data_IF_875484576770
#
_entry.id   IF_875484576770
#
_cell.length_a   1.000
_cell.length_b   1.000
_cell.length_c   1.000
_cell.angle_alpha   90.00
_cell.angle_beta   90.00
_cell.angle_gamma   90.00
#
_symmetry.space_group_name_H-M   'P 1'
#
loop_
_entity.id
_entity.type
_entity.pdbx_description
1 polymer ?
#
# COMPACT_ATOMS: atom_id res chain seq x y z
N UNK A 1 -62.28 -16.73 37.34
CA UNK A 1 -63.67 -16.20 37.20
C UNK A 1 -64.67 -16.74 38.46
N UNK A 2 -65.24 -16.27 39.53
CA UNK A 2 -65.81 -17.03 40.31
C UNK A 2 -67.19 -17.88 39.66
N UNK A 3 -68.05 -18.36 40.23
CA UNK A 3 -68.69 -19.73 39.31
C UNK A 3 -70.40 -19.22 39.04
N UNK A 4 -70.57 -18.13 39.74
CA UNK A 4 -71.55 -17.22 39.49
C UNK A 4 -71.50 -16.53 37.77
N UNK A 5 -70.43 -15.67 37.54
CA UNK A 5 -69.69 -15.33 36.07
C UNK A 5 -69.47 -16.40 35.38
N UNK A 6 -69.07 -17.52 35.66
CA UNK A 6 -69.16 -18.81 35.00
C UNK A 6 -70.52 -19.56 34.45
N UNK A 7 -71.67 -19.16 35.34
CA UNK A 7 -72.61 -19.16 34.87
C UNK A 7 -73.60 -18.50 34.13
N UNK A 8 -73.37 -17.31 34.27
CA UNK A 8 -73.53 -16.03 33.35
C UNK A 8 -73.10 -16.33 31.91
N UNK A 9 -71.64 -16.20 32.05
CA UNK A 9 -71.18 -16.51 30.39
C UNK A 9 -71.72 -17.90 29.50
N UNK A 10 -71.96 -18.97 30.67
CA UNK A 10 -73.20 -20.34 29.90
C UNK A 10 -74.07 -19.53 29.28
N UNK A 11 -74.32 -18.50 29.78
CA UNK A 11 -75.96 -17.91 29.33
C UNK A 11 -76.28 -17.28 28.19
N UNK A 12 -74.90 -16.40 28.24
CA UNK A 12 -74.66 -15.35 26.94
C UNK A 12 -74.36 -16.32 25.68
N UNK A 13 -75.25 -15.91 24.30
CA UNK A 13 -74.72 -15.78 23.13
C UNK A 13 -73.54 -16.01 22.50
N UNK A 14 -72.81 -14.64 23.18
CA UNK A 14 -71.34 -14.32 22.60
C UNK A 14 -70.17 -15.43 23.09
N UNK A 15 -70.35 -15.57 24.83
CA UNK A 15 -69.50 -16.57 25.27
C UNK A 15 -70.11 -17.61 25.67
N UNK A 16 -71.01 -18.14 25.44
CA UNK A 16 -71.48 -19.81 25.73
C UNK A 16 -70.96 -20.98 24.72
N UNK A 17 -70.34 -20.80 23.56
CA UNK A 17 -69.10 -21.06 23.40
C UNK A 17 -67.98 -21.10 23.78
N UNK A 18 -67.47 -20.56 24.24
CA UNK A 18 -66.21 -20.17 25.42
C UNK A 18 -65.76 -21.19 26.17
N UNK A 19 -64.20 -21.87 26.02
CA UNK A 19 -63.94 -22.73 27.20
C UNK A 19 -63.49 -21.62 28.26
N UNK A 20 -63.86 -21.77 29.83
CA UNK A 20 -63.35 -21.00 30.86
C UNK A 20 -62.30 -21.91 31.56
N UNK A 21 -61.00 -21.77 31.67
CA UNK A 21 -60.53 -22.46 32.27
C UNK A 21 -59.35 -21.67 33.41
N UNK A 22 -59.41 -22.00 34.52
CA UNK A 22 -58.87 -21.65 35.40
C UNK A 22 -56.96 -21.29 35.02
N UNK A 23 -56.41 -20.60 36.20
CA UNK A 23 -55.16 -20.56 35.82
C UNK A 23 -54.32 -21.53 35.82
N UNK A 24 -54.30 -21.78 36.54
CA UNK A 24 -54.17 -23.41 37.25
C UNK A 24 -54.05 -24.52 36.10
N UNK A 25 -55.60 -24.87 35.44
CA UNK A 25 -55.46 -25.59 34.30
C UNK A 25 -54.65 -24.61 32.83
N UNK A 26 -54.47 -23.61 33.00
CA UNK A 26 -53.78 -23.05 32.13
C UNK A 26 -51.93 -22.74 32.10
N UNK A 27 -52.14 -22.92 33.51
CA UNK A 27 -50.16 -23.38 33.38
C UNK A 27 -49.84 -24.88 32.78
N UNK A 28 -50.66 -25.43 33.41
CA UNK A 28 -50.30 -27.17 32.63
C UNK A 28 -50.27 -27.42 31.51
N UNK A 29 -51.79 -26.42 30.49
CA UNK A 29 -51.87 -26.44 29.15
C UNK A 29 -50.45 -26.02 28.23
N UNK A 30 -50.35 -26.80 27.29
CA UNK A 30 -49.77 -26.44 26.64
C UNK A 30 -50.04 -25.48 25.68
N UNK A 31 -49.29 -24.50 24.70
CA UNK A 31 -49.12 -23.78 23.53
C UNK A 31 -50.64 -23.60 22.72
N UNK A 32 -51.27 -24.91 22.61
CA UNK A 32 -52.06 -25.26 22.27
C UNK A 32 -53.66 -24.38 21.90
N UNK A 33 -53.18 -24.16 23.51
CA UNK A 33 -55.00 -24.03 23.90
C UNK A 33 -55.24 -22.04 23.54
N UNK A 34 -54.21 -21.75 23.12
CA UNK A 34 -53.96 -20.21 22.78
C UNK A 34 -53.91 -20.07 21.36
N UNK A 35 -53.84 -21.48 20.89
CA UNK A 35 -53.81 -21.34 19.04
C UNK A 35 -55.53 -21.09 18.67
N UNK A 36 -55.62 -19.93 18.34
CA UNK A 36 -56.76 -19.50 17.29
C UNK A 36 -56.90 -20.75 16.20
N UNK A 37 -57.93 -21.63 16.54
CA UNK A 37 -58.45 -22.97 15.29
C UNK A 37 -59.07 -22.37 14.31
N UNK A 38 -58.55 -22.12 13.45
CA UNK A 38 -59.07 -21.69 11.95
C UNK A 38 -60.02 -22.45 11.53
N UNK A 39 -60.85 -22.21 11.35
CA UNK A 39 -62.47 -23.06 10.67
C UNK A 39 -62.73 -22.35 9.95
N UNK A 40 -63.59 -23.50 8.42
CA UNK A 40 -64.18 -23.10 7.81
C UNK A 40 -65.35 -22.19 8.10
N UNK A 41 -65.62 -20.97 7.22
CA UNK A 41 -66.63 -19.99 7.70
C UNK A 41 -67.40 -20.18 6.13
N UNK A 42 -67.85 -21.28 5.61
CA UNK A 42 -68.53 -21.35 4.39
C UNK A 42 -70.14 -21.63 5.12
N UNK A 43 -70.95 -21.39 4.30
CA UNK A 43 -72.57 -21.85 4.82
C UNK A 43 -73.08 -23.50 4.81
N UNK A 44 -73.50 -23.81 5.70
CA UNK A 44 -73.77 -25.26 5.76
C UNK A 44 -72.48 -26.16 6.41
N UNK A 45 -71.74 -25.60 6.32
CA UNK A 45 -69.95 -26.53 7.45
C UNK A 45 -69.11 -25.39 7.71
N UNK A 46 -69.54 -24.63 8.75
CA UNK A 46 -69.16 -23.24 9.59
C UNK A 46 -68.17 -23.88 10.53
N UNK A 47 -67.77 -23.80 11.24
CA UNK A 47 -67.22 -24.52 12.28
C UNK A 47 -66.12 -25.74 11.95
N UNK A 48 -66.26 -26.18 10.81
CA UNK A 48 -65.34 -27.54 10.46
C UNK A 48 -64.15 -27.32 10.13
N UNK A 49 -63.00 -28.40 10.14
CA UNK A 49 -61.67 -28.06 10.35
C UNK A 49 -61.33 -27.82 8.76
N UNK A 50 -60.16 -27.11 8.70
CA UNK A 50 -59.75 -27.09 7.46
C UNK A 50 -58.66 -27.91 7.12
N UNK A 51 -58.50 -29.33 6.95
CA UNK A 51 -57.71 -30.14 6.88
C UNK A 51 -57.14 -30.23 5.41
N UNK A 52 -57.53 -29.76 4.32
CA UNK A 52 -56.77 -29.72 3.06
C UNK A 52 -56.28 -28.32 2.34
N UNK A 53 -55.67 -28.57 1.23
CA UNK A 53 -55.54 -27.11 0.79
C UNK A 53 -55.58 -26.64 -0.68
N UNK A 54 -56.57 -26.24 -1.56
CA UNK A 54 -56.20 -26.17 -2.95
C UNK A 54 -55.70 -25.14 -3.60
N UNK A 55 -54.69 -26.56 -4.42
CA UNK A 55 -53.28 -25.67 -5.07
C UNK A 55 -53.57 -25.04 -6.42
N UNK A 56 -54.97 -25.01 -6.62
CA UNK A 56 -55.44 -24.39 -8.03
C UNK A 56 -55.03 -22.88 -8.04
N UNK A 57 -54.75 -22.86 -9.19
CA UNK A 57 -54.22 -21.21 -9.06
C UNK A 57 -55.47 -20.39 -9.17
N UNK A 58 -55.55 -19.09 -8.57
CA UNK A 58 -56.85 -18.34 -7.89
C UNK A 58 -58.16 -19.00 -6.95
N UNK A 59 -57.17 -20.26 -6.56
CA UNK A 59 -58.09 -20.43 -5.15
C UNK A 59 -57.26 -20.43 -3.86
N UNK A 60 -55.48 -21.27 -4.24
CA UNK A 60 -54.69 -21.39 -3.42
C UNK A 60 -55.15 -20.72 -1.77
N UNK A 61 -56.08 -21.72 -0.74
CA UNK A 61 -57.01 -21.62 0.36
C UNK A 61 -56.82 -23.04 1.11
N UNK A 62 -57.16 -22.88 2.21
CA UNK A 62 -57.30 -24.30 3.30
C UNK A 62 -58.47 -24.41 3.07
N UNK A 63 -59.49 -25.56 3.24
CA UNK A 63 -60.88 -26.21 2.68
C UNK A 63 -60.69 -27.27 4.05
N UNK A 64 -62.07 -27.13 4.27
CA UNK A 64 -62.66 -28.30 4.88
C UNK A 64 -62.85 -29.69 4.13
N UNK A 65 -64.17 -30.67 4.52
CA UNK A 65 -63.75 -31.84 3.97
C UNK A 65 -65.59 -31.59 3.06
N UNK A 66 -66.25 -30.67 3.64
CA UNK A 66 -67.17 -30.52 2.85
C UNK A 66 -67.05 -29.51 1.72
N UNK A 67 -65.61 -28.71 1.90
CA UNK A 67 -65.62 -27.81 0.68
C UNK A 67 -64.95 -28.86 -0.65
N UNK A 68 -64.64 -29.77 -0.74
CA UNK A 68 -64.09 -30.43 -1.61
C UNK A 68 -64.75 -31.15 -2.18
N UNK A 69 -66.26 -31.26 -1.56
CA UNK A 69 -67.09 -32.05 -2.24
C UNK A 69 -68.23 -31.16 -2.65
N UNK A 70 -68.46 -29.44 -2.25
CA UNK A 70 -69.01 -28.82 -2.98
C UNK A 70 -68.79 -27.54 -3.83
N UNK A 71 -67.62 -27.13 -3.52
CA UNK A 71 -66.76 -25.79 -3.90
C UNK A 71 -65.69 -26.15 -4.35
N UNK A 72 -65.07 -27.17 -4.28
CA UNK A 72 -62.88 -27.78 -5.02
C UNK A 72 -63.55 -29.15 -5.24
N UNK A 73 -64.31 -28.93 -5.86
CA UNK A 73 -64.55 -30.98 -6.74
C UNK A 73 -63.13 -31.38 -7.60
N UNK A 74 -62.84 -32.29 -7.48
CA UNK A 74 -61.37 -33.00 -8.47
C UNK A 74 -62.22 -32.93 -9.56
N UNK A 75 -63.15 -33.06 -10.39
CA UNK A 75 -63.61 -33.12 -11.97
C UNK A 75 -63.66 -31.75 -12.22
N UNK A 76 -63.95 -30.33 -11.39
CA UNK A 76 -63.93 -29.04 -11.60
C UNK A 76 -62.41 -28.74 -11.65
N UNK A 77 -61.06 -29.81 -11.90
CA UNK A 77 -59.75 -29.24 -11.85
C UNK A 77 -59.17 -28.50 -10.81
N UNK A 78 -60.19 -28.76 -9.41
CA UNK A 78 -59.10 -28.27 -8.32
C UNK A 78 -58.42 -29.64 -7.60
N UNK A 79 -56.95 -28.98 -7.56
CA UNK A 79 -56.12 -30.38 -7.16
C UNK A 79 -56.23 -29.56 -5.70
N UNK A 80 -56.29 -30.86 -4.48
CA UNK A 80 -56.29 -30.74 -3.12
C UNK A 80 -55.41 -31.98 -2.44
N UNK A 81 -54.61 -31.12 -1.36
CA UNK A 81 -53.63 -31.77 -0.93
C UNK A 81 -53.84 -31.49 0.81
N UNK A 82 -52.93 -32.70 1.73
CA UNK A 82 -53.82 -32.55 2.79
C UNK A 82 -52.83 -31.21 3.35
N UNK A 83 -53.21 -30.73 4.36
CA UNK A 83 -52.42 -29.60 5.07
C UNK A 83 -51.01 -30.00 5.39
N UNK A 84 -51.26 -31.14 5.99
CA UNK A 84 -50.10 -31.78 7.25
C UNK A 84 -49.02 -31.99 6.38
N UNK A 85 -49.08 -32.61 5.18
CA UNK A 85 -48.46 -33.33 4.36
C UNK A 85 -47.97 -31.67 3.24
N UNK A 86 -48.53 -31.10 2.79
CA UNK A 86 -47.70 -29.13 2.48
C UNK A 86 -46.89 -28.55 2.90
N UNK A 87 -47.91 -28.67 4.55
CA UNK A 87 -46.87 -28.07 5.63
C UNK A 87 -45.77 -28.97 5.93
N UNK A 88 -45.30 -30.37 5.75
CA UNK A 88 -43.90 -30.67 6.16
C UNK A 88 -43.27 -30.34 4.77
N UNK A 89 -43.74 -30.50 3.50
CA UNK A 89 -42.85 -30.33 2.51
C UNK A 89 -42.43 -28.46 2.35
N UNK A 90 -43.29 -27.36 2.54
CA UNK A 90 -43.13 -26.15 2.76
C UNK A 90 -42.00 -26.12 3.54
N UNK A 91 -42.64 -26.13 4.81
CA UNK A 91 -41.21 -26.19 5.90
C UNK A 91 -40.00 -26.84 5.51
N UNK A 92 -39.31 -27.82 4.99
CA UNK A 92 -38.43 -28.75 4.28
C UNK A 92 -37.65 -27.82 2.95
N UNK A 93 -38.52 -27.20 2.25
CA UNK A 93 -38.00 -26.38 1.06
C UNK A 93 -37.48 -25.18 1.81
N UNK A 94 -38.09 -24.40 2.68
CA UNK A 94 -37.56 -23.04 3.49
C UNK A 94 -36.00 -23.81 4.09
N UNK A 95 -36.21 -25.35 5.32
CA UNK A 95 -35.20 -25.34 6.16
C UNK A 95 -33.88 -25.78 4.73
N UNK A 96 -34.37 -26.27 3.67
CA UNK A 96 -32.89 -26.47 3.22
C UNK A 96 -32.47 -25.21 1.94
N UNK A 97 -33.64 -24.01 1.87
CA UNK A 97 -33.07 -22.91 1.57
C UNK A 97 -32.44 -21.68 2.52
N UNK A 98 -32.60 -22.16 3.92
CA UNK A 98 -31.87 -21.13 4.95
C UNK A 98 -30.20 -21.92 5.00
N UNK A 99 -30.33 -23.34 4.76
CA UNK A 99 -28.83 -23.87 4.82
C UNK A 99 -28.32 -23.32 3.35
N UNK A 100 -28.50 -23.39 2.31
CA UNK A 100 -27.90 -22.76 1.32
C UNK A 100 -27.67 -21.12 1.70
N UNK A 101 -28.52 -20.73 2.42
CA UNK A 101 -28.30 -19.17 2.33
C UNK A 101 -27.61 -18.62 3.81
N UNK A 102 -27.30 -19.36 4.25
CA UNK A 102 -26.49 -19.59 5.59
C UNK A 102 -24.91 -19.62 5.23
N UNK A 103 -24.88 -20.52 4.00
CA UNK A 103 -23.16 -20.72 3.66
C UNK A 103 -23.19 -19.29 3.02
N UNK A 104 -23.85 -18.95 1.71
CA UNK A 104 -23.65 -17.67 1.29
C UNK A 104 -23.33 -16.73 2.29
N UNK A 105 -24.29 -16.11 3.07
CA UNK A 105 -24.17 -15.48 4.04
C UNK A 105 -22.47 -15.68 4.64
N UNK A 106 -21.55 -16.65 4.87
CA UNK A 106 -20.78 -17.02 5.78
C UNK A 106 -19.65 -16.66 4.73
N UNK A 107 -19.87 -16.80 3.18
CA UNK A 107 -19.32 -16.55 2.20
C UNK A 107 -19.21 -15.01 2.35
N UNK A 108 -19.99 -14.04 2.15
CA UNK A 108 -20.28 -12.84 1.59
C UNK A 108 -19.33 -12.17 3.16
N UNK A 109 -19.25 -12.49 4.28
CA UNK A 109 -18.57 -12.04 5.42
C UNK A 109 -17.07 -12.58 5.50
N UNK A 110 -16.83 -13.61 4.88
CA UNK A 110 -15.24 -14.09 4.42
C UNK A 110 -14.97 -12.97 3.38
N UNK A 111 -15.16 -12.55 2.30
CA UNK A 111 -14.63 -11.78 1.10
C UNK A 111 -14.97 -10.51 1.77
N UNK A 112 -15.86 -9.71 2.65
CA UNK A 112 -15.86 -8.88 3.14
C UNK A 112 -14.74 -8.66 4.34
N UNK A 113 -14.14 -9.36 5.03
CA UNK A 113 -13.02 -8.94 6.14
C UNK A 113 -11.79 -9.20 4.94
N UNK A 114 -11.94 -10.28 3.94
CA UNK A 114 -10.56 -10.10 3.32
C UNK A 114 -10.26 -9.00 2.32
N UNK A 115 -11.46 -8.02 1.99
CA UNK A 115 -11.46 -7.14 1.15
C UNK A 115 -10.87 -5.67 2.18
N UNK A 116 -11.29 -6.03 3.89
CA UNK A 116 -10.95 -4.80 4.38
C UNK A 116 -9.48 -4.96 5.04
N UNK A 117 -8.95 -6.31 5.42
CA UNK A 117 -7.51 -6.57 5.32
C UNK A 117 -6.59 -5.93 4.13
N UNK A 118 -7.03 -6.42 3.01
CA UNK A 118 -6.62 -5.73 1.58
C UNK A 118 -6.29 -4.50 1.42
N UNK A 119 -7.11 -3.60 2.33
CA UNK A 119 -7.66 -2.33 2.31
C UNK A 119 -6.06 -1.86 3.28
N UNK A 120 -5.89 -2.69 4.25
CA UNK A 120 -4.93 -1.94 4.92
C UNK A 120 -3.67 -2.02 4.60
N UNK A 121 -3.48 -3.35 3.78
CA UNK A 121 -2.05 -3.63 3.17
C UNK A 121 -1.87 -2.64 2.33
N UNK A 122 -2.67 -2.22 1.25
CA UNK A 122 -2.48 -0.81 0.27
C UNK A 122 -1.58 0.18 1.62
N UNK A 123 -2.93 0.78 2.31
CA UNK A 123 -1.84 1.50 2.79
C UNK A 123 -0.62 1.45 3.89
N UNK A 124 -0.26 0.40 4.67
CA UNK A 124 0.79 -0.07 4.77
C UNK A 124 2.27 -0.14 3.36
N UNK A 125 1.82 -0.72 2.05
CA UNK A 125 2.45 -0.64 1.52
C UNK A 125 2.89 0.33 0.41
N UNK A 126 1.62 1.63 0.55
CA UNK A 126 2.07 3.10 0.25
C UNK A 126 3.43 3.56 1.02
N UNK A 127 2.86 3.27 2.47
CA UNK A 127 4.07 3.75 3.45
C UNK A 127 5.31 3.62 2.88
N UNK A 128 5.03 1.96 3.21
CA UNK A 128 6.73 1.24 2.67
C UNK A 128 7.43 1.53 1.53
N UNK A 129 6.65 1.65 0.10
CA UNK A 129 7.24 2.36 -1.22
C UNK A 129 7.33 3.78 -1.37
N UNK A 130 6.84 4.43 0.43
CA UNK A 130 7.16 5.79 -0.20
C UNK A 130 8.37 5.98 0.50
N UNK A 131 8.42 5.13 1.54
CA UNK A 131 9.96 5.30 2.12
C UNK A 131 11.04 4.55 1.27
N UNK A 132 10.74 4.13 0.85
CA UNK A 132 11.93 3.44 -0.14
C UNK A 132 12.58 4.59 -1.74
N UNK A 133 11.72 5.06 -2.11
CA UNK A 133 11.37 5.91 -3.08
C UNK A 133 12.61 7.25 -2.00
N UNK A 134 11.78 7.65 -1.19
CA UNK A 134 13.24 8.62 -0.31
C UNK A 134 14.56 7.97 0.16
N UNK A 135 14.83 6.52 0.74
CA UNK A 135 15.85 6.52 0.18
C UNK A 135 16.85 6.07 -0.23
N UNK A 136 16.03 5.87 -1.68
CA UNK A 136 16.86 5.58 -2.78
C UNK A 136 17.38 6.95 -3.49
N UNK A 137 16.87 8.38 -3.10
CA UNK A 137 17.03 9.31 -3.40
C UNK A 137 18.41 9.86 -2.48
N UNK A 138 18.08 9.81 -1.16
CA UNK A 138 19.31 9.95 -0.62
C UNK A 138 20.34 9.12 -0.32
N UNK A 139 20.45 8.09 -0.61
CA UNK A 139 21.36 7.42 -1.28
C UNK A 139 22.27 8.12 -2.52
N UNK A 140 21.61 8.63 -3.41
CA UNK A 140 22.15 8.67 -5.01
C UNK A 140 22.70 10.28 -4.10
N UNK A 141 22.03 11.61 -3.52
CA UNK A 141 22.39 12.36 -3.43
C UNK A 141 23.65 12.42 -2.31
N UNK A 142 23.65 11.33 -1.89
CA UNK A 142 25.07 10.67 -0.53
C UNK A 142 26.03 10.39 -2.23
N UNK A 143 25.89 9.60 -3.22
CA UNK A 143 27.00 8.73 -3.72
C UNK A 143 27.42 10.50 -4.84
N UNK A 144 26.11 11.11 -5.40
CA UNK A 144 26.75 12.35 -6.31
C UNK A 144 27.59 13.74 -5.29
N UNK A 145 27.18 13.59 -4.20
CA UNK A 145 27.98 13.90 -3.54
C UNK A 145 29.49 13.98 -2.77
N UNK A 146 29.78 12.89 -2.59
CA UNK A 146 30.80 12.23 -2.57
C UNK A 146 31.42 12.38 -4.34
N UNK A 147 30.80 11.89 -5.08
CA UNK A 147 31.76 12.33 -6.48
C UNK A 147 32.01 13.70 -6.46
N UNK A 148 31.26 14.93 -6.44
CA UNK A 148 31.46 16.42 -6.57
C UNK A 148 32.91 16.39 -5.89
N UNK A 149 32.74 15.85 -4.35
CA UNK A 149 33.83 15.91 -3.64
C UNK A 149 35.55 16.02 -4.14
N UNK A 150 35.57 14.41 -4.45
CA UNK A 150 36.45 13.66 -5.04
C UNK A 150 36.83 14.30 -6.43
N UNK A 151 35.86 14.97 -7.62
CA UNK A 151 36.36 16.17 -8.34
C UNK A 151 37.34 17.15 -8.19
N UNK A 152 36.44 18.11 -7.16
CA UNK A 152 37.18 19.19 -6.62
C UNK A 152 38.62 18.44 -5.52
N UNK A 153 38.45 17.40 -4.69
CA UNK A 153 39.73 17.05 -4.53
C UNK A 153 41.30 16.91 -5.43
N UNK A 154 41.02 16.21 -6.46
CA UNK A 154 41.80 15.84 -7.85
C UNK A 154 41.81 17.31 -8.47
N UNK A 155 41.03 17.91 -8.70
CA UNK A 155 41.34 19.30 -9.59
C UNK A 155 42.65 20.56 -8.47
N UNK A 156 42.31 20.13 -6.87
CA UNK A 156 43.08 20.96 -6.14
C UNK A 156 44.34 20.29 -6.27
N UNK A 157 44.51 19.27 -6.13
CA UNK A 157 45.82 18.55 -5.56
C UNK A 157 46.63 18.54 -7.17
N UNK A 158 45.83 18.26 -8.62
CA UNK A 158 46.15 19.04 -9.56
C UNK A 158 47.13 20.19 -9.65
N UNK A 159 46.41 21.31 -9.25
CA UNK A 159 46.80 22.43 -9.18
C UNK A 159 47.90 22.51 -8.32
N UNK A 160 47.53 22.48 -7.50
CA UNK A 160 48.91 22.39 -6.50
C UNK A 160 50.64 21.77 -7.09
N UNK A 161 50.26 20.15 -7.39
CA UNK A 161 51.02 19.70 -8.00
C UNK A 161 52.04 21.46 -9.49
N UNK A 162 50.94 21.58 -10.02
CA UNK A 162 51.27 22.33 -11.44
C UNK A 162 51.89 23.42 -10.47
N UNK A 163 51.39 24.45 -9.79
CA UNK A 163 52.01 25.18 -9.14
C UNK A 163 53.05 24.74 -8.30
N UNK A 164 53.88 23.87 -7.47
CA UNK A 164 54.99 23.54 -7.07
C UNK A 164 55.60 23.16 -8.13
N UNK A 165 55.46 22.97 -8.99
CA UNK A 165 56.46 22.79 -10.29
C UNK A 165 56.81 24.12 -10.92
N UNK A 166 56.16 24.82 -11.05
CA UNK A 166 56.32 26.35 -11.43
C UNK A 166 57.21 26.84 -10.55
N UNK A 167 56.85 26.95 -9.55
CA UNK A 167 57.47 27.44 -7.92
C UNK A 167 59.27 27.44 -8.53
N UNK A 168 59.10 25.57 -8.12
CA UNK A 168 60.51 25.09 -8.18
C UNK A 168 61.70 25.93 -9.58
N UNK A 169 60.60 25.93 -10.82
CA UNK A 169 60.96 26.07 -11.98
C UNK A 169 61.54 27.92 -11.77
N UNK A 170 60.69 28.87 -10.90
CA UNK A 170 61.34 30.20 -10.94
C UNK A 170 62.50 29.79 -10.07
N UNK A 171 62.58 29.39 -9.24
CA UNK A 171 63.09 29.49 -7.80
C UNK A 171 65.15 28.72 -9.03
N UNK A 172 64.66 28.23 -9.97
CA UNK A 172 65.85 27.71 -10.74
C UNK A 172 66.46 29.28 -11.66
N UNK A 173 65.28 29.74 -11.97
CA UNK A 173 65.31 30.67 -12.92
C UNK A 173 66.24 31.72 -12.20
N UNK A 174 65.31 31.96 -10.72
CA UNK A 174 65.88 33.29 -10.22
C UNK A 174 67.83 32.89 -9.87
N UNK A 175 67.94 31.48 -9.55
CA UNK A 175 69.26 30.79 -9.35
C UNK A 175 70.35 31.34 -10.22
N UNK A 176 69.85 31.11 -11.76
CA UNK A 176 70.44 31.34 -12.65
C UNK A 176 70.43 32.71 -13.12
N UNK A 177 70.26 33.81 -12.34
CA UNK A 177 70.55 35.37 -12.63
C UNK A 177 71.18 35.70 -11.86
N UNK A 178 71.02 35.22 -10.22
CA UNK A 178 72.03 35.41 -9.35
C UNK A 178 73.42 35.33 -9.48
N UNK A 179 73.53 34.00 -10.20
CA UNK A 179 74.93 33.45 -10.54
C UNK A 179 75.07 34.31 -11.62
N UNK A 180 74.45 34.66 -12.70
CA UNK A 180 74.83 35.51 -13.87
C UNK A 180 75.61 37.09 -13.63
N UNK A 181 74.92 37.35 -12.88
CA UNK A 181 74.73 38.44 -12.41
C UNK A 181 76.22 38.90 -11.26
N UNK A 182 76.33 37.76 -10.17
CA UNK A 182 78.09 37.44 -9.91
C UNK A 182 78.72 37.76 -10.01
N UNK A 183 78.94 36.34 -11.95
CA UNK A 183 79.74 36.41 -12.56
C UNK A 183 79.89 37.60 -13.68
N UNK A 184 78.78 38.55 -13.90
CA UNK A 184 79.16 39.90 -14.46
C UNK A 184 79.76 40.98 -13.55
N UNK A 185 79.14 41.00 -12.46
CA UNK A 185 80.07 41.91 -11.53
C UNK A 185 81.55 41.63 -11.14
N UNK A 186 82.08 39.95 -10.98
CA UNK A 186 83.49 39.42 -11.01
C UNK A 186 84.06 40.00 -12.27
N UNK A 187 83.42 39.68 -13.44
CA UNK A 187 84.32 39.83 -14.26
C UNK A 187 84.16 41.46 -14.79
N UNK A 188 83.36 42.41 -14.42
CA UNK A 188 83.56 43.62 -14.45
C UNK A 188 84.73 44.61 -13.56
N UNK A 189 85.16 43.56 -12.42
CA UNK A 189 85.87 43.79 -11.37
C UNK A 189 87.37 43.53 -11.48
N UNK A 190 87.76 42.38 -12.20
CA UNK A 190 88.83 41.84 -12.93
C UNK A 190 89.30 42.71 -14.06
N UNK A 191 88.35 43.46 -15.24
CA UNK A 191 88.66 43.94 -16.11
C UNK A 191 89.44 45.56 -15.55
N UNK A 192 88.35 46.25 -14.56
CA UNK A 192 89.23 47.08 -14.36
C UNK A 192 90.24 47.47 -13.29
N UNK A 193 90.64 46.76 -12.65
CA UNK A 193 91.21 46.92 -10.92
C UNK A 193 92.55 45.55 -11.28
N UNK A 194 92.51 44.82 -12.46
CA UNK A 194 93.64 43.36 -12.55
C UNK A 194 94.76 44.03 -13.23
N UNK A 195 96.12 43.97 -12.26
CA UNK A 195 97.38 44.23 -13.22
C UNK A 195 97.43 43.59 -14.52
N UNK A 196 98.53 43.92 -15.47
CA UNK A 196 97.94 43.32 -16.85
C UNK A 196 98.90 41.98 -16.88
N UNK A 197 99.90 41.68 -15.90
CA UNK A 197 100.57 40.29 -16.11
C UNK A 197 99.61 39.41 -15.01
N UNK A 198 98.53 39.68 -14.57
CA UNK A 198 97.70 38.93 -13.86
C UNK A 198 96.18 38.56 -14.47
N UNK A 199 96.00 39.50 -15.61
CA UNK A 199 94.69 39.54 -16.14
C UNK A 199 94.50 38.66 -17.42
N UNK A 200 95.97 38.35 -17.96
CA UNK A 200 96.21 37.57 -18.85
C UNK A 200 95.59 36.28 -19.46
N UNK A 201 96.09 35.81 -18.01
CA UNK A 201 95.53 33.73 -17.23
C UNK A 201 94.15 34.20 -17.13
N UNK A 202 93.83 34.95 -16.35
CA UNK A 202 91.70 34.93 -15.54
C UNK A 202 91.46 35.52 -17.13
N UNK A 203 91.39 35.71 -17.97
CA UNK A 203 91.18 36.14 -19.18
C UNK A 203 90.36 35.01 -19.54
N UNK A 204 91.08 34.00 -20.02
CA UNK A 204 91.11 32.75 -20.94
C UNK A 204 89.89 31.97 -20.25
N UNK A 205 90.39 32.04 -18.95
CA UNK A 205 89.27 31.41 -17.91
C UNK A 205 87.52 31.99 -17.16
N UNK A 206 87.59 33.48 -17.59
CA UNK A 206 86.68 34.12 -17.75
C UNK A 206 86.07 34.11 -18.78
N UNK A 207 86.35 33.86 -19.51
CA UNK A 207 85.87 34.04 -21.18
C UNK A 207 85.03 32.63 -21.57
N UNK A 208 86.00 31.97 -20.86
CA UNK A 208 85.09 30.21 -20.87
C UNK A 208 84.09 30.34 -20.19
N UNK A 209 83.92 30.52 -18.99
CA UNK A 209 82.83 30.65 -17.87
C UNK A 209 81.97 31.38 -18.52
N UNK A 210 81.81 32.76 -19.07
CA UNK A 210 80.61 33.40 -19.50
C UNK A 210 80.39 33.02 -20.60
N UNK A 211 81.12 32.28 -21.69
CA UNK A 211 80.72 31.35 -22.84
C UNK A 211 79.68 30.42 -22.60
N UNK A 212 80.58 29.29 -21.36
CA UNK A 212 79.64 27.98 -20.78
C UNK A 212 78.01 28.97 -20.42
N UNK A 213 77.82 30.07 -19.23
CA UNK A 213 76.73 30.26 -19.21
C UNK A 213 75.80 31.05 -20.31
N UNK A 214 76.26 31.81 -21.26
CA UNK A 214 75.55 32.34 -22.66
C UNK A 214 75.26 31.14 -23.31
N UNK A 215 75.50 29.75 -23.32
CA UNK A 215 74.89 29.14 -24.40
C UNK A 215 74.01 28.04 -23.77
N UNK A 216 73.62 28.84 -22.45
CA UNK A 216 72.66 28.33 -21.55
C UNK A 216 71.37 28.79 -22.32
N UNK A 217 70.65 28.70 -23.47
CA UNK A 217 69.41 28.95 -23.87
C UNK A 217 68.17 28.97 -22.98
N UNK A 218 68.05 30.13 -22.17
CA UNK A 218 66.49 29.93 -21.55
C UNK A 218 65.45 29.68 -22.20
N UNK A 219 65.43 29.95 -23.74
CA UNK A 219 64.05 29.21 -24.88
C UNK A 219 64.21 27.91 -24.54
N UNK A 220 65.00 26.74 -23.88
CA UNK A 220 65.34 25.38 -24.60
C UNK A 220 64.92 25.05 -23.31
N UNK A 221 64.54 25.84 -21.95
CA UNK A 221 64.05 25.07 -20.77
C UNK A 221 62.60 25.75 -20.82
N UNK A 222 61.91 27.00 -21.57
CA UNK A 222 60.91 26.99 -21.52
C UNK A 222 59.74 26.33 -22.61
N UNK A 223 60.62 25.84 -23.61
CA UNK A 223 59.39 24.81 -24.16
C UNK A 223 59.32 23.00 -23.87
N UNK A 224 59.91 22.49 -23.34
CA UNK A 224 59.83 21.39 -22.41
C UNK A 224 58.81 21.07 -21.38
N UNK A 225 58.52 22.49 -20.90
CA UNK A 225 57.27 22.71 -19.40
C UNK A 225 55.84 22.81 -20.46
N UNK A 226 55.44 23.70 -21.31
CA UNK A 226 54.70 24.14 -22.34
C UNK A 226 54.14 22.76 -22.89
N UNK A 227 54.86 21.52 -23.43
CA UNK A 227 54.15 20.88 -24.41
C UNK A 227 53.65 19.58 -23.16
N UNK A 228 53.78 19.49 -22.37
CA UNK A 228 53.97 18.88 -21.31
C UNK A 228 52.56 19.22 -20.74
N UNK A 229 51.62 20.02 -20.16
CA UNK A 229 50.82 20.48 -19.77
C UNK A 229 49.41 20.96 -20.52
N UNK A 230 48.90 20.75 -21.37
CA UNK A 230 47.75 20.93 -22.57
C UNK A 230 47.10 19.95 -22.06
N UNK A 231 46.98 18.85 -21.60
CA UNK A 231 46.16 17.64 -21.99
C UNK A 231 45.77 17.37 -20.24
#
# INVERSE_FOLDING_TARGET
MCAECTRAHKRSLASRKHSVLTIKELQNSGLDVFRRKIVCTKAGHEGQQLAFYCTKPGCETSICTACTVCDHERSKGHQIINVQDLYLLKKTELEQFFKTWDTDMSSVKFVLQQTEQELLNIDIKELEVEKDIDDAFERCQKILAQRQRQLKDQLATLCEQKKGRIQAYVETLEGYLDSAASARDFSNHVINHTDPTEFVPLHSTLMQRLKKMSALKVEDMFLLTFLLYCV
#
